data_IF_679155294006
#
_entry.id   IF_679155294006
#
_cell.length_a   1.000
_cell.length_b   1.000
_cell.length_c   1.000
_cell.angle_alpha   90.00
_cell.angle_beta   90.00
_cell.angle_gamma   90.00
#
_symmetry.space_group_name_H-M   'P 1'
#
loop_
_entity.id
_entity.type
_entity.pdbx_description
1 polymer ?
#
# COMPACT_ATOMS: atom_id res chain seq x y z
N UNK A 1 -21.19 7.85 22.64
CA UNK A 1 -20.84 7.14 21.23
C UNK A 1 -21.45 8.54 20.55
N UNK A 2 -20.52 8.87 19.97
CA UNK A 2 -20.57 10.09 19.24
C UNK A 2 -19.77 9.44 17.44
N UNK A 3 -19.85 8.77 16.65
CA UNK A 3 -19.24 9.26 15.39
C UNK A 3 -20.01 8.67 14.13
N UNK A 4 -21.16 9.48 13.80
CA UNK A 4 -21.55 9.27 12.40
C UNK A 4 -22.07 10.40 11.46
N UNK A 5 -21.99 11.34 12.17
CA UNK A 5 -22.78 12.82 11.90
C UNK A 5 -21.58 13.31 10.51
N UNK A 6 -20.19 12.85 10.50
CA UNK A 6 -19.50 13.41 9.50
C UNK A 6 -19.89 12.97 8.24
N UNK A 7 -20.49 11.06 8.42
CA UNK A 7 -20.65 10.47 7.04
C UNK A 7 -21.68 11.09 6.03
N UNK A 8 -22.17 12.08 5.93
CA UNK A 8 -23.21 12.42 5.57
C UNK A 8 -23.41 13.28 4.39
N UNK A 9 -22.08 14.09 4.15
CA UNK A 9 -21.83 15.19 3.42
C UNK A 9 -21.62 14.34 1.73
N UNK A 10 -21.16 13.42 1.63
CA UNK A 10 -20.56 12.16 0.44
C UNK A 10 -21.47 11.20 0.34
N UNK A 11 -22.38 10.37 1.02
CA UNK A 11 -23.37 9.54 0.95
C UNK A 11 -24.19 9.52 -0.28
N UNK A 12 -24.64 9.24 -1.08
CA UNK A 12 -25.23 8.86 -2.25
C UNK A 12 -26.35 8.16 -1.38
N UNK A 13 -27.54 9.19 -1.75
CA UNK A 13 -28.84 8.96 -1.11
C UNK A 13 -29.84 7.85 -2.27
N UNK A 14 -30.72 6.95 -1.53
CA UNK A 14 -31.91 5.78 -2.69
C UNK A 14 -32.41 6.78 -3.90
N UNK A 15 -32.67 8.21 -3.34
CA UNK A 15 -33.47 9.24 -4.61
C UNK A 15 -32.26 10.02 -5.59
N UNK A 16 -31.41 9.92 -5.32
CA UNK A 16 -30.15 10.28 -5.66
C UNK A 16 -29.77 8.85 -6.98
N UNK A 17 -29.56 7.56 -6.26
CA UNK A 17 -29.19 6.61 -7.45
C UNK A 17 -30.66 6.32 -8.35
N UNK A 18 -31.55 6.57 -7.77
CA UNK A 18 -32.69 6.10 -8.41
C UNK A 18 -32.75 7.79 -9.85
N UNK A 19 -32.48 8.79 -9.60
CA UNK A 19 -32.35 9.91 -10.91
C UNK A 19 -30.89 9.11 -11.60
N UNK A 20 -30.22 9.02 -11.05
CA UNK A 20 -28.46 8.40 -11.63
C UNK A 20 -28.99 7.07 -12.89
N UNK A 21 -29.83 6.47 -12.55
CA UNK A 21 -30.70 5.20 -12.94
C UNK A 21 -31.53 5.12 -14.06
N UNK A 22 -32.33 6.53 -13.78
CA UNK A 22 -33.22 6.78 -15.11
C UNK A 22 -32.62 7.49 -16.39
N UNK A 23 -31.25 8.11 -15.97
CA UNK A 23 -30.38 8.70 -16.96
C UNK A 23 -29.57 7.47 -17.37
N UNK A 24 -29.28 6.65 -17.29
CA UNK A 24 -29.19 4.89 -17.37
C UNK A 24 -30.43 4.68 -18.34
N UNK A 25 -31.26 4.90 -18.24
CA UNK A 25 -32.20 4.21 -18.97
C UNK A 25 -33.08 3.31 -17.95
N UNK A 26 -32.56 2.86 -17.01
CA UNK A 26 -33.41 1.87 -15.90
C UNK A 26 -34.67 2.52 -15.23
N UNK A 27 -35.49 1.74 -15.71
CA UNK A 27 -36.55 1.95 -14.81
C UNK A 27 -36.78 1.36 -13.48
N UNK A 28 -35.90 1.73 -12.36
CA UNK A 28 -36.14 1.33 -11.28
C UNK A 28 -37.06 1.72 -9.99
N UNK A 29 -38.06 1.00 -9.27
CA UNK A 29 -38.81 1.36 -8.28
C UNK A 29 -37.37 2.22 -7.19
N UNK A 30 -38.13 2.72 -5.54
CA UNK A 30 -37.02 3.66 -4.48
C UNK A 30 -36.57 2.38 -3.90
N UNK A 31 -37.03 1.19 -3.36
CA UNK A 31 -36.67 -0.11 -2.67
C UNK A 31 -35.78 -0.92 -3.26
N UNK A 32 -36.13 -1.23 -4.60
CA UNK A 32 -34.93 -1.53 -5.68
C UNK A 32 -33.65 -0.83 -5.67
N UNK A 33 -34.01 0.71 -5.79
CA UNK A 33 -32.44 1.38 -5.81
C UNK A 33 -31.49 1.82 -4.22
N UNK A 34 -32.52 1.22 -3.52
CA UNK A 34 -32.42 0.67 -1.99
C UNK A 34 -31.91 0.27 -1.86
N UNK A 35 -31.83 -1.32 -2.26
CA UNK A 35 -31.45 -2.66 -2.12
C UNK A 35 -29.93 -2.50 -3.05
N UNK A 36 -30.06 -1.57 -4.52
CA UNK A 36 -28.69 -1.99 -5.15
C UNK A 36 -27.64 -1.04 -4.54
N UNK A 37 -27.97 0.27 -3.81
CA UNK A 37 -27.07 0.91 -2.95
C UNK A 37 -26.44 -0.15 -1.47
N UNK A 38 -27.18 -0.49 -0.84
CA UNK A 38 -26.82 -1.26 0.23
C UNK A 38 -25.92 -2.11 -0.52
N UNK A 39 -26.14 -3.09 -1.43
CA UNK A 39 -25.48 -4.15 -2.43
C UNK A 39 -23.83 -3.73 -2.43
N UNK A 40 -23.60 -2.54 -3.19
CA UNK A 40 -22.60 -1.45 -3.83
C UNK A 40 -21.88 -1.20 -2.87
N UNK A 41 -22.27 -0.51 -1.20
CA UNK A 41 -21.71 -0.31 -0.10
C UNK A 41 -21.12 -1.41 0.40
N UNK A 42 -21.72 -2.39 0.61
CA UNK A 42 -21.32 -4.03 0.66
C UNK A 42 -19.81 -4.76 0.02
N UNK A 43 -20.40 -4.31 -0.79
CA UNK A 43 -19.02 -4.50 -1.89
C UNK A 43 -17.53 -3.78 -2.02
N UNK A 44 -17.90 -2.61 -1.60
CA UNK A 44 -17.00 -1.40 -1.40
C UNK A 44 -16.70 -1.91 -0.44
N UNK A 45 -16.78 -1.87 1.13
CA UNK A 45 -16.06 -2.40 2.65
C UNK A 45 -15.26 -3.15 2.37
N UNK A 46 -16.28 -4.93 1.67
CA UNK A 46 -15.14 -5.81 1.27
C UNK A 46 -14.15 -5.54 0.70
N UNK A 47 -14.19 -4.61 -0.90
CA UNK A 47 -13.16 -4.17 -1.23
C UNK A 47 -12.32 -3.57 -0.61
N UNK A 48 -12.61 -2.63 0.10
CA UNK A 48 -11.65 -1.69 0.91
C UNK A 48 -11.07 -2.74 1.98
N UNK A 49 -11.62 -3.72 2.65
CA UNK A 49 -11.11 -4.14 4.01
C UNK A 49 -10.33 -5.39 3.07
N UNK A 50 -10.28 -6.31 2.31
CA UNK A 50 -9.54 -6.90 1.47
C UNK A 50 -8.27 -5.85 1.38
N UNK A 51 -8.17 -5.01 0.77
CA UNK A 51 -6.95 -4.15 0.13
C UNK A 51 -6.17 -3.48 1.73
N UNK A 52 -7.10 -2.88 2.73
CA UNK A 52 -6.11 -2.59 3.78
C UNK A 52 -5.15 -4.11 4.53
N UNK A 53 -6.15 -5.18 4.45
CA UNK A 53 -5.43 -7.05 4.92
C UNK A 53 -4.23 -6.78 4.15
N UNK A 54 -4.73 -7.08 3.07
CA UNK A 54 -3.01 -7.10 2.13
C UNK A 54 -2.03 -6.39 2.60
N UNK A 55 -1.98 -5.48 2.47
CA UNK A 55 -1.07 -3.72 2.82
C UNK A 55 -0.69 -4.51 4.39
N UNK A 56 -1.23 -4.55 5.57
CA UNK A 56 -0.78 -5.39 6.17
C UNK A 56 -0.09 -6.53 7.29
N UNK A 57 -0.55 -7.40 5.97
CA UNK A 57 0.03 -8.40 5.78
C UNK A 57 1.45 -8.37 4.86
N UNK A 58 1.74 -7.45 4.15
CA UNK A 58 2.98 -6.41 3.55
C UNK A 58 3.69 -6.17 4.09
N UNK A 59 3.04 -5.50 5.61
CA UNK A 59 4.00 -5.01 6.43
C UNK A 59 4.36 -5.72 7.59
N UNK A 60 3.99 -6.88 8.04
CA UNK A 60 3.92 -8.15 8.91
C UNK A 60 5.16 -9.17 8.18
N UNK A 61 5.84 -8.67 7.53
CA UNK A 61 7.01 -9.31 6.59
C UNK A 61 7.86 -9.40 8.49
N UNK A 62 8.07 -10.03 8.95
CA UNK A 62 9.32 -10.77 10.20
C UNK A 62 10.41 -9.78 9.62
N UNK A 63 10.89 -8.90 10.20
CA UNK A 63 11.85 -8.46 9.96
C UNK A 63 13.20 -9.66 10.32
N UNK A 64 13.42 -9.99 9.26
CA UNK A 64 14.61 -10.83 8.87
C UNK A 64 15.81 -10.11 9.79
N UNK A 65 16.29 -10.53 10.94
CA UNK A 65 17.14 -10.33 11.90
C UNK A 65 17.84 -10.92 10.81
N UNK A 66 18.77 -9.74 9.87
CA UNK A 66 20.07 -9.74 9.45
C UNK A 66 20.83 -9.87 10.32
N UNK A 67 21.92 -11.16 10.80
CA UNK A 67 22.79 -11.53 11.43
C UNK A 67 24.45 -10.49 11.02
N UNK A 68 23.54 -9.13 10.90
CA UNK A 68 24.74 -8.64 10.73
C UNK A 68 24.96 -8.15 12.07
N UNK A 69 25.92 -8.73 13.56
CA UNK A 69 26.40 -8.65 14.80
C UNK A 69 26.81 -6.84 14.56
N UNK A 70 26.94 -6.65 15.33
CA UNK A 70 27.45 -5.17 15.38
C UNK A 70 29.19 -5.60 15.62
N UNK A 71 30.01 -6.29 14.58
CA UNK A 71 30.88 -6.22 14.95
C UNK A 71 32.28 -5.17 15.20
N UNK A 72 31.97 -4.62 15.85
CA UNK A 72 32.40 -3.10 16.84
C UNK A 72 34.14 -3.50 15.91
N UNK A 73 34.43 -2.55 15.59
CA UNK A 73 35.91 -1.98 14.98
C UNK A 73 36.64 -1.90 13.97
N UNK A 74 37.33 -1.14 13.31
CA UNK A 74 38.47 -1.35 12.27
C UNK A 74 38.11 -1.44 11.33
N UNK A 75 37.59 0.11 10.48
CA UNK A 75 37.37 0.18 8.95
C UNK A 75 38.45 1.16 9.11
N UNK A 76 40.11 0.96 8.78
CA UNK A 76 41.05 1.74 8.55
C UNK A 76 41.51 1.53 6.98
N UNK A 77 40.48 2.18 6.00
CA UNK A 77 40.76 2.07 4.73
C UNK A 77 41.97 2.87 4.44
N UNK A 78 43.09 1.65 4.41
CA UNK A 78 44.62 2.34 3.85
C UNK A 78 44.72 2.34 2.43
N UNK A 79 44.38 3.74 2.25
CA UNK A 79 44.41 4.24 0.40
C UNK A 79 45.58 3.23 -0.19
N UNK A 80 45.86 2.26 -0.67
CA UNK A 80 46.92 2.17 -1.61
C UNK A 80 47.46 3.03 -2.28
N UNK A 81 48.02 4.05 -2.32
CA UNK A 81 49.12 5.01 -3.04
C UNK A 81 49.88 4.14 -4.14
N UNK A 82 49.51 4.14 -5.40
CA UNK A 82 50.07 3.83 -6.78
C UNK A 82 51.33 4.63 -6.91
N UNK A 83 52.38 4.65 -6.29
CA UNK A 83 53.82 5.43 -6.97
C UNK A 83 54.55 3.87 -7.35
N UNK A 84 55.05 3.60 -8.58
CA UNK A 84 55.88 4.28 -9.15
C UNK A 84 57.47 4.06 -9.85
N UNK A 85 57.56 3.14 -10.09
CA UNK A 85 59.03 2.81 -11.07
C UNK A 85 60.09 1.91 -10.42
N UNK A 86 60.37 1.12 -11.26
CA UNK A 86 61.76 0.61 -11.71
C UNK A 86 62.79 -0.74 -11.38
N UNK A 87 62.57 -1.45 -11.77
CA UNK A 87 63.96 -2.24 -12.74
C UNK A 87 64.34 -3.45 -11.47
N UNK A 88 64.31 -4.56 -12.29
CA UNK A 88 65.77 -5.65 -11.34
C UNK A 88 65.48 -6.95 -12.58
N UNK A 89 66.50 -7.19 -13.43
CA UNK A 89 66.87 -8.36 -13.70
C UNK A 89 67.89 -8.79 -12.94
N UNK A 90 68.35 -10.13 -13.28
CA UNK A 90 68.48 -11.30 -13.92
C UNK A 90 67.96 -12.62 -13.22
N UNK A 91 67.88 -13.95 -13.49
CA UNK A 91 68.65 -14.87 -14.06
C UNK A 91 67.93 -16.10 -13.98
N UNK A 92 68.39 -17.10 -15.17
CA UNK A 92 69.71 -17.72 -15.50
C UNK A 92 69.36 -18.07 -17.14
#
# INVERSE_FOLDING_TARGET
MEKDERNERGRLTAEQALRMFKEENLDLTLDQARIILEFMRKLASLTVSNFLRQQNETNSRPIRESEYGRTSRQGILTKKSRRGTKKVLPDK
#
